data_IF_130756653574
#
_entry.id   IF_130756653574
#
_cell.length_a   1.000
_cell.length_b   1.000
_cell.length_c   1.000
_cell.angle_alpha   90.00
_cell.angle_beta   90.00
_cell.angle_gamma   90.00
#
_symmetry.space_group_name_H-M   'P 1'
#
loop_
_entity.id
_entity.type
_entity.pdbx_description
1 polymer ?
#
# COMPACT_ATOMS: atom_id res chain seq x y z
N UNK A 1 16.35 15.16 26.99
CA UNK A 1 14.65 14.92 27.29
C UNK A 1 14.79 13.89 28.65
N UNK A 2 13.54 14.32 28.97
CA UNK A 2 12.67 13.86 30.06
C UNK A 2 12.27 12.57 29.82
N UNK A 3 12.77 11.18 30.87
CA UNK A 3 12.05 9.89 29.88
C UNK A 3 10.90 10.18 30.34
N UNK A 4 9.78 10.53 30.72
CA UNK A 4 8.39 10.99 30.65
C UNK A 4 7.95 11.37 29.15
N UNK A 5 8.62 12.41 28.37
CA UNK A 5 8.68 12.82 27.06
C UNK A 5 9.03 11.65 26.25
N UNK A 6 10.32 10.99 26.33
CA UNK A 6 10.46 10.10 25.49
C UNK A 6 9.70 9.20 25.28
N UNK A 7 9.14 8.78 26.44
CA UNK A 7 7.88 7.75 26.41
C UNK A 7 6.81 8.04 25.91
N UNK A 8 6.43 9.07 25.72
CA UNK A 8 4.99 9.44 25.43
C UNK A 8 5.09 9.73 23.59
N UNK A 9 6.48 10.40 23.04
CA UNK A 9 6.58 10.34 21.90
C UNK A 9 6.59 9.17 21.10
N UNK A 10 7.50 8.01 22.00
CA UNK A 10 7.68 6.52 21.41
C UNK A 10 6.47 6.42 21.20
N UNK A 11 5.17 6.23 22.06
CA UNK A 11 3.99 6.04 21.99
C UNK A 11 3.35 6.40 20.98
N UNK A 12 3.52 7.75 20.59
CA UNK A 12 2.57 8.69 19.51
C UNK A 12 3.20 7.62 18.08
N UNK A 13 4.59 7.60 18.38
CA UNK A 13 4.81 7.38 16.81
C UNK A 13 4.97 5.18 16.54
N UNK A 14 4.61 4.51 17.56
CA UNK A 14 3.91 3.44 17.68
C UNK A 14 2.18 3.85 17.04
N UNK A 15 1.68 4.36 17.27
CA UNK A 15 -0.03 4.42 16.86
C UNK A 15 0.29 5.09 15.46
N UNK A 16 1.21 6.12 14.93
CA UNK A 16 1.33 6.77 13.80
C UNK A 16 1.72 5.72 12.77
N UNK A 17 2.75 4.76 13.11
CA UNK A 17 3.32 3.40 12.48
C UNK A 17 2.00 2.34 12.84
N UNK A 18 1.46 2.26 13.00
CA UNK A 18 0.16 1.27 13.22
C UNK A 18 -0.52 1.85 11.94
N UNK A 19 -0.96 2.63 12.26
CA UNK A 19 -1.87 3.48 10.92
C UNK A 19 -1.22 3.42 9.70
N UNK A 20 -0.14 3.78 9.43
CA UNK A 20 0.55 3.84 8.32
C UNK A 20 0.03 2.15 8.09
N UNK A 21 0.74 1.14 8.79
CA UNK A 21 0.26 -0.25 8.00
C UNK A 21 -1.01 -0.75 7.90
N UNK A 22 -1.73 -0.38 8.77
CA UNK A 22 -3.23 -0.82 8.33
C UNK A 22 -3.30 -0.23 7.37
N UNK A 23 -3.31 1.61 6.25
CA UNK A 23 -3.60 2.31 5.44
C UNK A 23 -2.78 1.54 3.94
N UNK A 24 -1.67 0.86 4.30
CA UNK A 24 -0.74 0.21 3.36
C UNK A 24 -1.43 -1.23 2.85
N UNK A 25 -2.49 -2.18 4.02
CA UNK A 25 -2.73 -3.35 3.85
C UNK A 25 -4.23 -3.21 3.47
N UNK A 26 -4.74 -2.19 3.36
CA UNK A 26 -5.66 -2.12 2.87
C UNK A 26 -5.93 -1.40 1.52
N UNK A 27 -4.26 -1.21 1.09
CA UNK A 27 -4.53 -1.17 -0.28
C UNK A 27 -3.53 -2.38 -0.56
N UNK A 28 -3.21 -2.55 -0.17
CA UNK A 28 -2.64 -4.02 -0.59
C UNK A 28 -3.72 -4.86 -1.22
N UNK A 29 -4.59 -5.17 -0.07
CA UNK A 29 -6.16 -5.79 -0.24
C UNK A 29 -7.25 -5.09 -1.57
N UNK A 30 -7.00 -3.98 -1.75
CA UNK A 30 -7.42 -3.38 -2.87
C UNK A 30 -6.99 -4.03 -4.05
N UNK A 31 -5.53 -3.65 -4.29
CA UNK A 31 -5.10 -4.29 -5.47
C UNK A 31 -5.13 -5.74 -5.68
N UNK A 32 -5.09 -6.33 -4.45
CA UNK A 32 -5.43 -7.84 -4.98
C UNK A 32 -6.69 -8.44 -5.45
N UNK A 33 -7.71 -7.64 -5.28
CA UNK A 33 -8.79 -7.62 -5.41
C UNK A 33 -9.34 -7.31 -7.15
N UNK A 34 -8.23 -6.32 -6.87
CA UNK A 34 -8.52 -5.33 -8.72
C UNK A 34 -7.79 -6.33 -9.87
N UNK A 35 -6.69 -6.82 -9.39
CA UNK A 35 -5.86 -8.08 -9.78
C UNK A 35 -6.85 -9.50 -10.23
N UNK A 36 -7.38 -9.83 -9.00
CA UNK A 36 -8.03 -11.23 -9.19
C UNK A 36 -9.58 -10.51 -10.45
N UNK A 37 -10.21 -9.48 -9.72
CA UNK A 37 -11.30 -9.55 -10.75
C UNK A 37 -11.22 -9.50 -12.41
N UNK A 38 -9.75 -8.68 -12.90
CA UNK A 38 -9.23 -8.53 -13.84
C UNK A 38 -8.68 -9.71 -14.66
N UNK A 39 -8.21 -10.84 -13.87
CA UNK A 39 -7.91 -12.31 -13.90
C UNK A 39 -8.97 -12.77 -14.67
N UNK A 40 -10.37 -12.60 -13.69
CA UNK A 40 -11.69 -13.32 -13.95
C UNK A 40 -12.45 -12.82 -15.76
N UNK A 41 -11.61 -11.34 -15.78
CA UNK A 41 -12.34 -10.59 -16.76
C UNK A 41 -11.80 -11.34 -17.95
N UNK A 42 -10.09 -11.40 -17.74
CA UNK A 42 -9.57 -12.00 -19.02
C UNK A 42 -9.77 -13.63 -19.59
N UNK A 43 -10.39 -14.40 -18.38
CA UNK A 43 -10.66 -15.69 -19.01
C UNK A 43 -11.96 -15.74 -19.37
N UNK A 44 -13.13 -15.09 -18.67
CA UNK A 44 -14.15 -14.77 -19.48
C UNK A 44 -14.31 -14.77 -20.94
N UNK A 45 -13.68 -13.47 -21.17
CA UNK A 45 -13.55 -13.02 -22.21
C UNK A 45 -11.92 -13.42 -23.54
N UNK A 46 -11.53 -14.32 -22.87
CA UNK A 46 -10.46 -15.79 -23.69
C UNK A 46 -9.24 -14.61 -24.16
N UNK A 47 -8.71 -13.55 -23.54
CA UNK A 47 -7.77 -13.06 -23.81
C UNK A 47 -6.93 -13.29 -22.66
N UNK A 48 -5.55 -13.97 -23.54
CA UNK A 48 -4.02 -14.67 -22.53
C UNK A 48 -3.14 -13.79 -21.55
N UNK A 49 -3.41 -12.09 -21.29
CA UNK A 49 -3.00 -11.20 -20.96
C UNK A 49 -3.27 -9.87 -20.68
N UNK A 50 -3.22 -9.53 -19.51
CA UNK A 50 -3.50 -7.42 -19.59
C UNK A 50 -2.95 -6.80 -20.19
N UNK A 51 -1.32 -7.20 -21.19
CA UNK A 51 -1.14 -6.34 -22.29
C UNK A 51 -2.06 -6.57 -23.31
N UNK A 52 -2.62 -7.47 -23.93
CA UNK A 52 -3.24 -7.65 -24.54
C UNK A 52 -4.78 -7.26 -24.70
N UNK A 53 -5.62 -8.01 -23.42
CA UNK A 53 -6.48 -7.24 -22.88
C UNK A 53 -6.64 -5.52 -23.19
N UNK A 54 -6.16 -4.73 -22.84
CA UNK A 54 -5.88 -3.34 -22.34
C UNK A 54 -6.33 -2.94 -23.91
N UNK A 55 -5.55 -3.10 -24.57
CA UNK A 55 -5.03 -2.71 -26.04
C UNK A 55 -6.72 -2.78 -26.70
N UNK A 56 -7.89 -3.73 -26.42
CA UNK A 56 -8.88 -4.18 -27.03
C UNK A 56 -10.40 -4.42 -26.09
N UNK A 57 -9.84 -3.39 -24.70
CA UNK A 57 -11.11 -3.78 -24.04
C UNK A 57 -10.95 -2.79 -22.14
N UNK A 58 -11.56 -1.98 -22.97
CA UNK A 58 -11.86 -0.21 -22.14
C UNK A 58 -12.28 -0.91 -20.25
N UNK A 59 -12.69 -1.62 -20.08
CA UNK A 59 -12.93 -2.29 -18.84
C UNK A 59 -11.84 -2.29 -18.29
N UNK A 60 -11.02 -3.63 -18.99
CA UNK A 60 -9.79 -4.36 -18.67
C UNK A 60 -8.79 -3.22 -18.11
N UNK A 61 -8.78 -2.35 -19.22
CA UNK A 61 -7.98 -0.93 -19.49
C UNK A 61 -7.35 -0.02 -17.84
N UNK A 62 -9.58 -0.37 -17.39
CA UNK A 62 -9.40 0.97 -16.40
C UNK A 62 -8.74 0.07 -14.69
N UNK A 63 -9.19 -1.03 -14.88
CA UNK A 63 -8.64 -1.91 -13.54
C UNK A 63 -7.37 -1.94 -13.77
N UNK A 64 -6.65 -2.54 -14.37
CA UNK A 64 -4.83 -2.41 -15.03
C UNK A 64 -5.17 -0.84 -14.61
N UNK A 65 -5.25 0.49 -15.52
CA UNK A 65 -5.14 1.73 -14.59
C UNK A 65 -5.10 2.13 -12.75
N UNK A 66 -6.04 1.35 -12.54
CA UNK A 66 -7.10 1.18 -11.14
C UNK A 66 -5.49 1.08 -10.47
N UNK A 67 -5.08 -0.51 -10.67
CA UNK A 67 -3.87 -1.14 -9.88
C UNK A 67 -2.90 0.19 -9.83
N UNK A 68 -2.45 0.33 -11.03
CA UNK A 68 -1.08 1.74 -10.95
C UNK A 68 -1.39 2.70 -10.76
N UNK A 69 -2.75 3.34 -10.19
CA UNK A 69 -2.49 4.36 -9.46
C UNK A 69 -2.40 3.82 -7.94
N UNK A 70 -2.82 2.56 -7.48
CA UNK A 70 -2.81 2.49 -6.37
C UNK A 70 -1.13 2.07 -5.93
N UNK A 71 -0.39 1.85 -6.62
CA UNK A 71 0.89 1.35 -6.24
C UNK A 71 1.61 2.61 -5.35
N UNK A 72 2.11 4.01 -6.02
CA UNK A 72 1.87 5.03 -5.64
C UNK A 72 1.85 5.44 -3.99
N UNK A 73 0.78 5.11 -3.91
CA UNK A 73 -0.07 4.80 -2.49
C UNK A 73 0.21 4.17 -1.70
N UNK A 74 0.81 2.80 -2.22
CA UNK A 74 1.20 2.20 -1.20
C UNK A 74 2.83 2.17 -0.87
N UNK A 75 3.43 2.72 -1.81
CA UNK A 75 5.08 3.00 -1.43
C UNK A 75 5.02 3.90 -0.70
N UNK A 76 4.28 5.28 -0.58
CA UNK A 76 4.08 6.49 0.53
C UNK A 76 4.10 5.71 1.30
N UNK A 77 3.19 4.93 2.04
CA UNK A 77 2.96 4.39 3.27
C UNK A 77 3.82 3.59 3.53
N UNK A 78 5.07 2.46 2.91
CA UNK A 78 6.05 1.78 3.50
C UNK A 78 7.22 3.33 3.45
N UNK A 79 7.25 3.99 2.62
CA UNK A 79 8.57 5.13 3.37
C UNK A 79 7.87 5.76 4.72
N UNK A 80 6.58 5.92 4.99
CA UNK A 80 6.47 6.64 6.24
C UNK A 80 6.97 5.50 7.23
N UNK A 81 6.29 4.41 7.08
CA UNK A 81 6.76 3.14 8.03
C UNK A 81 8.33 3.26 8.27
N UNK A 82 8.73 3.24 7.26
CA UNK A 82 10.18 3.48 7.14
C UNK A 82 10.92 4.37 8.27
N UNK A 83 10.24 5.67 7.95
CA UNK A 83 10.56 7.01 8.79
C UNK A 83 10.43 6.66 9.80
N UNK A 84 9.53 6.20 10.56
CA UNK A 84 8.49 6.41 11.99
C UNK A 84 9.36 5.17 12.81
N UNK A 85 10.21 4.34 11.62
CA UNK A 85 10.73 2.92 12.28
C UNK A 85 12.18 3.17 13.00
N UNK A 86 12.64 4.13 12.13
CA UNK A 86 13.88 4.98 12.31
C UNK A 86 14.14 5.94 12.97
N UNK A 87 13.05 6.73 13.37
CA UNK A 87 12.95 7.87 14.37
C UNK A 87 12.47 6.96 15.87
N UNK A 88 11.33 5.78 15.94
CA UNK A 88 11.84 5.15 16.92
C UNK A 88 12.98 4.87 17.64
N UNK A 89 14.20 4.01 16.73
CA UNK A 89 15.56 3.92 16.84
C UNK A 89 15.84 4.55 17.47
N UNK A 90 16.07 6.25 16.84
CA UNK A 90 17.09 7.05 17.60
C UNK A 90 16.14 7.68 19.32
N UNK A 91 14.79 7.35 19.58
CA UNK A 91 14.64 7.72 20.91
C UNK A 91 15.06 6.22 21.71
N UNK A 92 15.11 5.36 21.05
CA UNK A 92 15.90 3.83 22.26
C UNK A 92 17.26 4.40 22.16
N UNK A 93 17.99 4.76 21.48
CA UNK A 93 19.40 4.87 21.80
C UNK A 93 19.48 6.12 22.17
N UNK A 94 19.12 7.24 21.92
CA UNK A 94 19.22 8.74 22.49
C UNK A 94 18.87 9.06 23.57
#
# INVERSE_FOLDING_TARGET
MLEQEAINEYTKLLKECEAAKQEAQKINTEIAMLKKQGMEKLQEKGYKSFSEASKNDEEIEQIEQEIQDEIPKMREYIAEINEKREEKERILMG
#
